data_IF_237431884513
#
_entry.id   IF_237431884513
#
_cell.length_a   1.000
_cell.length_b   1.000
_cell.length_c   1.000
_cell.angle_alpha   90.00
_cell.angle_beta   90.00
_cell.angle_gamma   90.00
#
_symmetry.space_group_name_H-M   'P 1'
#
loop_
_entity.id
_entity.type
_entity.pdbx_description
1 polymer ?
#
# COMPACT_ATOMS: atom_id res chain seq x y z
N UNK A 1 -14.22 -16.22 22.68
CA UNK A 1 -14.01 -15.32 21.01
C UNK A 1 -14.10 -13.81 21.51
N UNK A 2 -12.71 -13.53 21.52
CA UNK A 2 -12.57 -11.65 21.97
C UNK A 2 -12.97 -11.12 20.84
N UNK A 3 -14.19 -10.38 20.41
CA UNK A 3 -14.42 -9.82 19.60
C UNK A 3 -13.68 -8.45 19.15
N UNK A 4 -13.23 -8.84 18.37
CA UNK A 4 -11.75 -7.87 17.49
C UNK A 4 -12.86 -6.62 16.92
N UNK A 5 -12.64 -5.46 17.82
CA UNK A 5 -13.15 -4.15 17.41
C UNK A 5 -13.29 -4.44 15.62
N UNK A 6 -14.52 -4.42 14.28
CA UNK A 6 -14.72 -4.52 13.51
C UNK A 6 -13.49 -3.57 12.52
N UNK A 7 -12.92 -4.10 11.66
CA UNK A 7 -11.92 -3.41 11.10
C UNK A 7 -12.19 -2.27 10.09
N UNK A 8 -11.93 -0.81 9.97
CA UNK A 8 -12.74 0.21 9.72
C UNK A 8 -12.79 0.00 7.90
N UNK A 9 -12.66 -1.16 7.52
CA UNK A 9 -12.87 -1.62 6.38
C UNK A 9 -13.13 -3.12 6.10
N UNK A 10 -13.94 -3.45 5.16
CA UNK A 10 -14.20 -4.79 4.89
C UNK A 10 -13.04 -5.46 4.06
N UNK A 11 -12.69 -6.53 4.75
CA UNK A 11 -11.55 -8.08 4.22
C UNK A 11 -12.16 -7.47 2.72
N UNK A 12 -13.19 -8.12 2.31
CA UNK A 12 -12.83 -8.03 1.00
C UNK A 12 -12.80 -7.01 -0.05
N UNK A 13 -13.10 -6.38 0.40
CA UNK A 13 -13.10 -4.94 -0.06
C UNK A 13 -10.60 -4.36 -0.08
N UNK A 14 -10.49 -4.95 0.74
CA UNK A 14 -9.15 -4.46 1.90
C UNK A 14 -8.08 -5.90 0.94
N UNK A 15 -8.28 -7.09 1.47
CA UNK A 15 -7.17 -7.69 0.96
C UNK A 15 -7.10 -8.59 -0.46
N UNK A 16 -5.74 -8.84 -0.71
CA UNK A 16 -5.63 -9.00 -2.28
C UNK A 16 -4.68 -10.21 -2.64
N UNK A 17 -4.68 -11.59 -3.45
CA UNK A 17 -3.83 -12.02 -3.95
C UNK A 17 -2.84 -11.62 -4.36
N UNK A 18 -1.23 -11.10 -3.70
CA UNK A 18 -0.39 -10.28 -4.39
C UNK A 18 -0.20 -11.16 -5.96
N UNK A 19 0.17 -12.25 -6.01
CA UNK A 19 0.99 -13.32 -7.27
C UNK A 19 -0.54 -12.49 -8.44
N UNK A 20 -1.29 -12.96 -7.86
CA UNK A 20 -2.60 -12.55 -9.04
C UNK A 20 -2.52 -10.91 -9.94
N UNK A 21 -2.41 -9.65 -8.58
CA UNK A 21 -1.91 -8.39 -8.62
C UNK A 21 -1.07 -8.35 -9.17
N UNK A 22 0.46 -9.03 -9.35
CA UNK A 22 1.65 -8.94 -9.93
C UNK A 22 1.35 -9.57 -11.28
N UNK A 23 0.52 -10.43 -11.76
CA UNK A 23 0.41 -10.99 -12.85
C UNK A 23 -0.54 -9.71 -13.71
N UNK A 24 -1.73 -9.69 -12.88
CA UNK A 24 -2.18 -8.40 -13.89
C UNK A 24 -1.93 -7.30 -14.16
N UNK A 25 -1.07 -6.67 -13.34
CA UNK A 25 0.10 -5.68 -13.58
C UNK A 25 0.65 -5.78 -15.09
N UNK A 26 1.39 -7.24 -14.93
CA UNK A 26 2.41 -7.52 -16.03
C UNK A 26 1.51 -7.92 -17.22
N UNK A 27 0.43 -8.61 -17.19
CA UNK A 27 -0.78 -8.98 -18.37
C UNK A 27 -0.98 -7.32 -18.59
N UNK A 28 -2.09 -6.80 -17.99
CA UNK A 28 -2.02 -4.90 -18.22
C UNK A 28 -1.02 -3.78 -18.69
N UNK A 29 0.36 -4.38 -19.00
CA UNK A 29 1.20 -3.79 -19.10
C UNK A 29 1.49 -2.84 -18.29
N UNK A 30 1.42 -2.77 -16.54
CA UNK A 30 1.36 -1.54 -15.57
C UNK A 30 0.39 -0.95 -15.41
N UNK A 31 -0.74 -1.29 -16.49
CA UNK A 31 -2.34 -0.45 -16.23
C UNK A 31 -2.66 -0.99 -14.41
N UNK A 32 -2.99 -2.12 -14.60
CA UNK A 32 -3.59 -2.52 -13.33
C UNK A 32 -3.33 -1.95 -11.57
N UNK A 33 -1.42 -1.86 -12.17
CA UNK A 33 -1.03 -0.93 -10.97
C UNK A 33 -1.70 0.56 -10.24
N UNK A 34 -2.15 1.00 -11.21
CA UNK A 34 -2.77 2.23 -10.72
C UNK A 34 -4.47 1.66 -10.01
N UNK A 35 -4.68 0.48 -10.13
CA UNK A 35 -5.87 0.11 -9.04
C UNK A 35 -5.79 -0.51 -8.10
N UNK A 36 -4.40 -1.50 -7.68
CA UNK A 36 -3.97 -1.86 -7.07
C UNK A 36 -3.46 -0.71 -5.78
N UNK A 37 -2.84 0.02 -6.63
CA UNK A 37 -2.29 1.53 -5.40
C UNK A 37 -3.57 2.24 -4.82
N UNK A 38 -4.94 2.08 -5.73
CA UNK A 38 -6.17 3.10 -5.34
C UNK A 38 -6.83 2.23 -3.74
N UNK A 39 -6.49 0.69 -3.80
CA UNK A 39 -6.85 0.09 -3.14
C UNK A 39 -6.16 0.32 -1.84
N UNK A 40 -4.79 0.10 -1.54
CA UNK A 40 -3.96 0.63 -0.59
C UNK A 40 -4.24 1.62 -0.39
N UNK A 41 -4.49 2.89 -1.09
CA UNK A 41 -4.63 3.98 -0.36
C UNK A 41 -5.97 4.05 0.43
N UNK A 42 -6.98 3.25 -0.59
CA UNK A 42 -8.26 3.05 0.68
C UNK A 42 -8.42 2.47 1.93
N UNK A 43 -7.20 1.56 1.68
CA UNK A 43 -7.42 0.90 2.96
C UNK A 43 -6.33 1.83 4.47
N UNK A 44 -5.18 1.84 3.93
CA UNK A 44 -4.00 2.70 4.86
C UNK A 44 -4.82 3.77 5.53
N UNK A 45 -5.60 5.00 4.51
CA UNK A 45 -6.66 5.76 5.15
C UNK A 45 -7.61 5.56 5.72
N UNK A 46 -8.04 4.38 5.70
CA UNK A 46 -9.55 3.77 6.50
C UNK A 46 -8.21 3.59 8.25
N UNK A 47 -7.55 2.44 8.19
CA UNK A 47 -6.73 2.41 9.06
C UNK A 47 -6.38 3.93 10.27
N UNK A 48 -5.80 4.91 9.14
CA UNK A 48 -5.37 5.88 9.91
C UNK A 48 -6.14 6.91 10.30
N UNK A 49 -7.90 6.34 9.89
CA UNK A 49 -8.40 7.63 10.51
C UNK A 49 -8.59 8.93 9.85
N UNK A 50 -7.78 8.91 9.03
CA UNK A 50 -7.53 10.32 8.17
C UNK A 50 -7.31 10.38 6.61
N UNK A 51 -7.69 11.20 5.62
CA UNK A 51 -7.22 10.74 3.97
C UNK A 51 -5.74 11.65 4.33
N UNK A 52 -5.05 10.57 4.15
CA UNK A 52 -3.50 11.15 4.09
C UNK A 52 -3.18 10.90 2.49
N UNK A 53 -3.67 9.82 1.69
CA UNK A 53 -3.53 9.32 0.68
C UNK A 53 -4.56 9.66 -0.22
N UNK A 54 -4.37 10.05 -1.05
CA UNK A 54 -5.32 10.87 -2.23
C UNK A 54 -5.26 10.85 -3.95
N UNK A 55 -6.06 9.30 -4.89
CA UNK A 55 -5.60 8.70 -5.52
C UNK A 55 -5.67 10.06 -6.90
N UNK A 56 -6.30 10.95 -6.52
CA UNK A 56 -6.34 12.23 -8.09
C UNK A 56 -4.91 13.04 -7.76
N UNK A 57 -4.73 13.31 -6.59
CA UNK A 57 -3.76 14.19 -6.26
C UNK A 57 -2.19 13.34 -6.68
N UNK A 58 -1.98 12.59 -6.27
CA UNK A 58 -1.24 11.44 -6.38
C UNK A 58 -0.81 11.29 -7.74
N UNK A 59 -1.93 10.94 -8.93
CA UNK A 59 -1.82 10.49 -10.17
C UNK A 59 -1.19 11.29 -10.91
N UNK A 60 -1.95 12.62 -10.45
CA UNK A 60 -1.85 13.94 -10.76
C UNK A 60 -0.42 13.92 -10.89
N UNK A 61 0.18 14.36 -9.78
CA UNK A 61 1.59 14.98 -8.94
C UNK A 61 2.30 13.75 -9.76
N UNK A 62 2.30 12.93 -9.88
CA UNK A 62 3.25 11.41 -9.88
C UNK A 62 3.40 11.99 -11.76
N UNK A 63 2.12 12.28 -12.70
CA UNK A 63 2.21 12.49 -14.43
C UNK A 63 2.86 13.63 -14.08
N UNK A 64 3.11 14.99 -13.68
CA UNK A 64 3.53 16.06 -13.42
C UNK A 64 5.17 16.01 -12.86
N UNK A 65 5.40 15.34 -12.39
CA UNK A 65 7.00 14.79 -11.59
C UNK A 65 7.52 13.84 -12.27
N UNK A 66 7.03 13.43 -13.25
CA UNK A 66 7.42 12.25 -14.02
C UNK A 66 8.26 10.94 -13.15
N UNK A 67 7.23 11.01 -12.01
CA UNK A 67 7.05 9.49 -10.88
C UNK A 67 7.77 9.72 -9.70
N UNK A 68 8.16 11.31 -9.90
CA UNK A 68 9.18 11.36 -8.37
C UNK A 68 8.61 11.41 -7.74
N UNK A 69 6.95 11.94 -7.56
CA UNK A 69 5.89 11.99 -6.56
C UNK A 69 5.36 10.61 -5.92
N UNK A 70 5.64 9.74 -7.52
CA UNK A 70 4.97 8.40 -6.56
C UNK A 70 6.00 7.70 -6.23
N UNK A 71 7.10 7.80 -6.27
CA UNK A 71 8.62 7.52 -5.17
C UNK A 71 8.39 7.92 -3.73
N UNK A 72 7.98 9.24 -3.30
CA UNK A 72 7.51 9.76 -1.98
C UNK A 72 6.68 9.48 -1.95
N UNK A 73 5.41 9.01 -2.49
CA UNK A 73 4.57 8.34 -1.62
C UNK A 73 4.89 6.69 -1.16
N UNK A 74 5.49 5.91 -2.06
CA UNK A 74 6.08 4.89 -1.72
C UNK A 74 7.01 4.74 -0.04
N UNK A 75 7.57 5.31 -0.50
CA UNK A 75 8.07 5.78 1.15
C UNK A 75 7.21 5.91 2.42
N UNK A 76 5.75 6.90 1.91
CA UNK A 76 4.74 7.57 3.11
C UNK A 76 3.97 6.25 3.25
N UNK A 77 3.93 5.46 2.47
CA UNK A 77 2.91 4.46 2.36
C UNK A 77 3.57 2.94 4.03
N UNK A 78 4.81 2.87 3.22
CA UNK A 78 5.75 2.20 4.34
C UNK A 78 5.80 2.54 5.53
N UNK A 79 5.59 4.30 5.72
CA UNK A 79 5.73 4.44 6.82
C UNK A 79 4.27 4.45 7.87
N UNK A 80 3.50 4.42 6.72
CA UNK A 80 1.58 4.64 7.52
C UNK A 80 1.63 2.93 7.81
N UNK A 81 2.18 1.79 6.89
CA UNK A 81 2.15 0.84 7.47
C UNK A 81 2.44 0.18 8.43
N UNK A 82 4.08 0.41 8.72
CA UNK A 82 4.65 0.61 9.90
C UNK A 82 4.29 1.22 11.48
N UNK A 83 3.29 2.53 10.92
CA UNK A 83 2.58 2.71 12.06
C UNK A 83 1.43 2.16 12.43
N UNK A 84 0.31 1.84 11.45
CA UNK A 84 -1.16 0.92 11.99
C UNK A 84 -0.34 -0.76 12.08
N UNK A 85 0.51 -1.17 11.79
CA UNK A 85 0.94 -2.20 12.54
C UNK A 85 1.27 -2.31 14.13
N UNK A 86 1.82 -1.13 14.12
CA UNK A 86 2.03 -1.22 15.91
C UNK A 86 1.31 -0.75 16.45
N UNK A 87 0.13 0.17 16.15
CA UNK A 87 -0.99 0.40 16.40
C UNK A 87 -1.86 -1.03 16.81
N UNK A 88 -1.65 -1.85 16.03
CA UNK A 88 -2.48 -3.13 15.81
C UNK A 88 -2.07 -4.33 17.20
N UNK A 89 -0.38 -3.59 16.91
CA UNK A 89 -0.06 -4.34 18.29
C UNK A 89 1.05 -5.95 17.68
N UNK A 90 1.16 -6.02 16.01
CA UNK A 90 1.64 -6.67 15.08
C UNK A 90 3.11 -6.26 14.61
N UNK A 91 4.08 -7.38 14.59
CA UNK A 91 5.11 -7.31 14.75
C UNK A 91 6.02 -6.30 13.41
N UNK A 92 6.19 -5.00 13.36
CA UNK A 92 6.43 -4.07 12.04
C UNK A 92 7.50 -4.39 11.66
N UNK A 93 7.50 -4.62 9.97
CA UNK A 93 8.42 -4.94 8.74
C UNK A 93 10.18 -3.19 9.19
N UNK A 94 10.86 -4.41 9.74
CA UNK A 94 11.95 -3.08 9.57
C UNK A 94 12.31 -2.12 8.98
N UNK A 95 12.39 -0.77 8.69
CA UNK A 95 12.77 -0.01 7.06
C UNK A 95 11.58 -0.45 6.17
N UNK A 96 10.72 -0.87 5.97
CA UNK A 96 9.85 -1.06 5.13
C UNK A 96 9.81 0.20 4.21
N UNK A 97 9.40 1.73 4.85
CA UNK A 97 9.56 3.06 3.86
C UNK A 97 10.87 3.04 3.07
N UNK A 98 12.28 2.81 4.31
CA UNK A 98 12.99 3.08 2.83
C UNK A 98 13.33 1.94 1.86
N UNK A 99 12.94 0.72 1.88
CA UNK A 99 13.22 -0.44 1.20
C UNK A 99 11.82 0.35 0.01
N UNK A 100 11.02 0.57 0.41
CA UNK A 100 9.98 1.01 -0.82
C UNK A 100 10.51 1.97 -1.18
N UNK A 101 11.04 3.00 -0.98
CA UNK A 101 11.67 3.88 -1.77
C UNK A 101 12.62 3.46 -2.61
N UNK A 102 13.94 2.72 -1.59
CA UNK A 102 14.97 2.36 -2.78
C UNK A 102 14.68 1.27 -4.15
N UNK A 103 13.25 0.44 -3.78
CA UNK A 103 12.56 -0.19 -5.08
C UNK A 103 12.03 0.67 -5.99
N UNK A 104 11.50 1.78 -5.66
CA UNK A 104 11.20 2.78 -6.54
C UNK A 104 11.77 3.57 -6.98
N UNK A 105 13.23 4.07 -6.75
CA UNK A 105 14.18 4.65 -7.57
C UNK A 105 14.83 3.98 -8.16
N UNK A 106 15.09 2.36 -8.06
CA UNK A 106 15.29 1.58 -9.14
C UNK A 106 14.79 1.22 -10.24
N UNK A 107 13.33 1.71 -10.52
CA UNK A 107 12.39 1.33 -11.01
C UNK A 107 11.58 -0.27 -10.72
N UNK A 108 11.43 -0.27 -9.56
CA UNK A 108 11.23 -1.81 -8.79
C UNK A 108 9.53 -1.34 -8.43
N UNK A 109 8.92 -0.42 -8.79
CA UNK A 109 7.48 0.24 -8.23
C UNK A 109 6.23 -1.03 -7.66
N UNK A 110 6.58 -2.10 -8.71
CA UNK A 110 5.80 -2.83 -8.50
C UNK A 110 6.60 -4.14 -6.84
N UNK A 111 7.07 -4.15 -7.10
CA UNK A 111 8.07 -4.82 -6.20
C UNK A 111 7.79 -4.41 -4.59
N UNK A 112 7.55 -3.13 -4.51
CA UNK A 112 7.67 -2.43 -3.30
C UNK A 112 6.07 -2.18 -2.93
N UNK A 113 5.01 -2.27 -4.08
CA UNK A 113 3.36 -2.40 -4.01
C UNK A 113 3.09 -3.82 -3.58
N UNK A 114 3.74 -4.69 -4.17
CA UNK A 114 3.89 -5.98 -3.93
C UNK A 114 4.29 -6.65 -2.06
N UNK A 115 5.00 -6.15 -1.50
CA UNK A 115 5.73 -6.17 -0.46
C UNK A 115 4.32 -5.78 0.58
N UNK A 116 4.23 -4.57 0.03
CA UNK A 116 3.53 -3.66 0.63
C UNK A 116 1.83 -3.95 0.78
N UNK A 117 1.33 -4.75 -0.19
CA UNK A 117 0.32 -5.56 0.18
C UNK A 117 0.15 -6.64 0.78
N UNK A 118 1.55 -7.38 0.78
CA UNK A 118 1.52 -8.62 1.59
C UNK A 118 1.04 -8.25 2.80
N UNK A 119 2.13 -7.01 3.44
CA UNK A 119 1.89 -6.31 4.71
C UNK A 119 0.39 -5.90 5.16
N UNK A 120 0.11 -5.41 4.22
CA UNK A 120 -1.96 -4.56 4.23
C UNK A 120 -2.50 -5.88 4.66
N UNK A 121 -2.24 -7.18 4.10
CA UNK A 121 -2.98 -8.65 4.00
C UNK A 121 -2.70 -8.81 5.51
N UNK A 122 -1.92 -9.08 6.16
CA UNK A 122 -1.63 -9.05 7.50
C UNK A 122 -2.20 -8.25 8.46
N UNK A 123 -2.97 -7.01 7.93
CA UNK A 123 -3.63 -6.38 8.98
C UNK A 123 -5.49 -6.96 9.65
N UNK A 124 -5.26 -8.19 8.56
CA UNK A 124 -6.79 -8.94 8.59
C UNK A 124 -6.43 -10.49 8.90
N UNK A 125 -5.17 -10.73 9.46
CA UNK A 125 -5.03 -12.19 9.73
C UNK A 125 -4.77 -12.63 11.18
N UNK A 126 -5.10 -11.29 12.30
CA UNK A 126 -5.18 -11.34 13.26
C UNK A 126 -6.84 -11.81 13.95
#
# INVERSE_FOLDING_TARGET
MQNMPPHPIDASDAVSNVAVDLLLTVVTCGIYNVFWQRRQFRVLNAFLGREEFRFVTWLLLSLVTCGIYHMYTEYLMGRAITAIQRDLGEPPVENLSLISLMLSVVGLTVVADAIQQSEINGFFET
#
